data_IF_381142723872
#
_entry.id   IF_381142723872
#
_cell.length_a   1.000
_cell.length_b   1.000
_cell.length_c   1.000
_cell.angle_alpha   90.00
_cell.angle_beta   90.00
_cell.angle_gamma   90.00
#
_symmetry.space_group_name_H-M   'P 1'
#
loop_
_entity.id
_entity.type
_entity.pdbx_description
1 polymer ?
#
# COMPACT_ATOMS: atom_id res chain seq x y z
N UNK A 1 -8.84 14.81 -5.08
CA UNK A 1 -7.84 15.24 -4.50
C UNK A 1 -7.03 16.28 -5.02
N UNK A 2 -6.72 16.99 -4.61
CA UNK A 2 -5.67 18.47 -4.86
C UNK A 2 -3.99 17.62 -4.95
N UNK A 3 -2.91 17.81 -5.21
CA UNK A 3 -1.71 17.54 -4.99
C UNK A 3 -0.74 17.11 -4.19
N UNK A 4 -0.97 18.29 -3.46
CA UNK A 4 -0.49 18.11 -1.94
C UNK A 4 -0.84 16.84 -0.78
N UNK A 5 -2.29 16.89 -0.68
CA UNK A 5 -2.64 15.98 -0.48
C UNK A 5 -2.56 14.38 -0.76
N UNK A 6 -2.09 14.42 -2.53
CA UNK A 6 -1.28 12.78 -2.74
C UNK A 6 0.30 13.10 -2.13
N UNK A 7 0.56 13.66 -1.86
CA UNK A 7 1.81 13.91 -1.67
C UNK A 7 2.05 13.52 -0.38
N UNK A 8 1.41 14.18 0.25
CA UNK A 8 1.10 13.67 1.89
C UNK A 8 0.55 12.01 2.09
N UNK A 9 -0.35 11.55 1.25
CA UNK A 9 -0.79 10.12 1.48
C UNK A 9 0.47 9.12 1.02
N UNK A 10 1.10 9.58 0.03
CA UNK A 10 2.15 8.73 -0.49
C UNK A 10 3.58 8.78 0.42
N UNK A 11 3.83 10.07 0.89
CA UNK A 11 4.32 10.06 2.11
C UNK A 11 4.69 9.27 3.48
N UNK A 12 3.02 9.21 4.03
CA UNK A 12 2.38 8.48 4.40
C UNK A 12 2.35 6.84 4.23
N UNK A 13 2.34 6.54 3.30
CA UNK A 13 2.86 4.93 3.12
C UNK A 13 3.85 5.09 3.45
N UNK A 14 4.79 5.38 2.43
CA UNK A 14 6.05 5.42 2.44
C UNK A 14 7.08 5.04 4.18
N UNK A 15 6.55 5.40 4.29
CA UNK A 15 6.32 5.70 6.24
C UNK A 15 6.31 4.65 6.96
N UNK A 16 4.97 4.23 6.65
CA UNK A 16 4.15 3.22 6.88
C UNK A 16 5.07 2.07 6.46
N UNK A 17 5.81 1.86 5.33
CA UNK A 17 6.53 0.77 4.49
C UNK A 17 7.68 1.02 5.19
N UNK A 18 8.53 1.98 5.61
CA UNK A 18 10.02 1.36 5.87
C UNK A 18 9.72 1.34 7.56
N UNK A 19 8.88 1.84 8.21
CA UNK A 19 8.64 1.58 9.69
C UNK A 19 8.04 -0.21 9.50
N UNK A 20 7.42 -0.75 8.84
CA UNK A 20 7.29 -1.94 9.32
C UNK A 20 8.34 -2.97 8.37
N UNK A 21 9.33 -2.79 8.11
CA UNK A 21 10.38 -2.89 7.14
C UNK A 21 11.53 -3.13 8.37
N UNK A 22 11.67 -2.09 9.32
CA UNK A 22 12.33 -1.68 10.54
C UNK A 22 11.62 -2.87 11.48
N UNK A 23 10.72 -3.61 11.84
CA UNK A 23 10.38 -4.17 12.90
C UNK A 23 10.45 -5.73 12.09
N UNK A 24 11.03 -5.58 11.21
CA UNK A 24 11.23 -7.37 11.14
C UNK A 24 12.43 -7.15 11.19
N UNK A 25 12.79 -8.83 11.78
CA UNK A 25 13.96 -9.54 11.67
C UNK A 25 14.80 -10.14 10.56
N UNK A 26 15.72 -11.68 10.86
CA UNK A 26 16.84 -11.49 9.46
C UNK A 26 16.56 -13.21 9.35
N UNK A 27 14.93 -13.44 10.02
CA UNK A 27 14.75 -14.76 9.31
C UNK A 27 14.67 -15.25 7.93
N UNK A 28 14.66 -16.18 7.01
CA UNK A 28 13.99 -16.51 5.70
C UNK A 28 13.09 -15.95 5.79
N UNK A 29 11.64 -16.20 6.47
CA UNK A 29 10.66 -15.75 6.06
C UNK A 29 10.30 -13.74 6.45
N UNK A 30 11.21 -13.27 6.96
CA UNK A 30 10.82 -11.73 7.49
C UNK A 30 12.00 -11.64 5.99
N UNK A 31 13.28 -12.16 5.89
CA UNK A 31 13.51 -11.76 4.48
C UNK A 31 12.83 -11.86 3.20
N UNK A 32 11.94 -12.73 2.93
CA UNK A 32 10.98 -12.17 2.23
C UNK A 32 9.66 -11.65 2.48
N UNK A 33 9.38 -11.19 3.66
CA UNK A 33 8.60 -10.26 3.74
C UNK A 33 9.06 -8.80 3.31
N UNK A 34 10.12 -8.82 3.59
CA UNK A 34 11.18 -7.14 3.25
C UNK A 34 11.03 -7.40 2.03
N UNK A 35 11.62 -8.39 1.21
CA UNK A 35 11.49 -8.08 -0.23
C UNK A 35 10.42 -7.17 -0.89
N UNK A 36 8.87 -8.08 -0.48
CA UNK A 36 7.46 -7.32 -1.16
C UNK A 36 7.10 -6.29 -0.34
N UNK A 37 7.78 -5.46 0.38
CA UNK A 37 7.55 -4.32 1.17
C UNK A 37 8.67 -3.26 0.03
N UNK A 38 9.74 -4.03 0.05
CA UNK A 38 10.31 -3.63 -0.95
C UNK A 38 10.22 -2.74 -2.61
N UNK A 39 9.36 -4.35 -2.85
CA UNK A 39 8.65 -4.32 -4.08
C UNK A 39 7.14 -3.10 -4.23
N UNK A 40 6.75 -3.44 -3.15
CA UNK A 40 5.13 -1.93 -3.16
C UNK A 40 6.18 -0.88 -3.02
N UNK A 41 7.26 -0.24 -1.94
CA UNK A 41 7.95 0.67 -2.05
C UNK A 41 8.62 1.12 -3.48
N UNK A 42 9.12 0.54 -4.44
CA UNK A 42 9.61 0.72 -5.59
C UNK A 42 8.74 1.39 -6.64
N UNK A 43 7.60 0.38 -6.71
CA UNK A 43 6.50 0.22 -7.80
C UNK A 43 5.43 2.02 -7.33
N UNK A 44 5.10 2.30 -5.92
CA UNK A 44 4.65 3.56 -5.82
C UNK A 44 6.11 4.39 -6.36
N UNK A 45 7.10 4.14 -6.09
CA UNK A 45 8.22 5.17 -6.19
C UNK A 45 8.27 5.44 -7.87
N UNK A 46 8.41 3.88 -8.90
CA UNK A 46 8.53 4.29 -9.91
C UNK A 46 8.53 5.59 -10.72
N UNK A 47 6.87 5.78 -10.63
CA UNK A 47 6.36 6.89 -11.49
C UNK A 47 7.77 8.43 -11.23
N UNK A 48 7.33 8.71 -11.88
CA UNK A 48 8.38 10.29 -11.97
C UNK A 48 7.38 11.08 -11.54
N UNK A 49 6.01 11.35 -11.59
CA UNK A 49 4.97 12.31 -11.44
C UNK A 49 4.09 12.04 -10.07
N UNK A 50 4.09 12.62 -9.28
CA UNK A 50 3.11 12.16 -7.83
C UNK A 50 1.76 11.72 -8.37
N UNK A 51 1.24 12.57 -9.24
CA UNK A 51 -0.22 12.06 -9.54
C UNK A 51 0.13 10.49 -10.37
N UNK A 52 1.01 9.59 -10.92
CA UNK A 52 0.83 8.38 -10.98
C UNK A 52 1.31 7.66 -10.06
N UNK A 53 2.39 8.18 -9.73
CA UNK A 53 2.51 7.19 -8.03
C UNK A 53 1.59 7.33 -7.06
N UNK A 54 0.98 8.15 -6.79
CA UNK A 54 -0.80 7.95 -6.31
C UNK A 54 -1.89 6.15 -7.36
N UNK A 55 -1.55 6.56 -8.34
CA UNK A 55 -2.12 5.39 -8.63
C UNK A 55 -2.08 4.24 -8.28
N UNK A 56 -0.99 4.04 -8.25
CA UNK A 56 0.14 2.82 -8.38
C UNK A 56 0.21 2.29 -6.78
N UNK A 57 -0.61 3.24 -5.63
CA UNK A 57 -0.78 2.67 -4.06
C UNK A 57 -1.80 1.39 -4.52
N UNK A 58 -3.04 1.31 -5.12
CA UNK A 58 -3.76 0.60 -4.42
C UNK A 58 -3.06 -0.76 -5.27
N UNK A 59 -2.56 -0.77 -6.44
CA UNK A 59 -2.04 -2.40 -6.66
C UNK A 59 -0.99 -2.75 -5.99
N UNK A 60 -0.31 -1.83 -5.83
CA UNK A 60 1.19 -1.99 -4.75
C UNK A 60 0.57 -2.82 -3.22
N UNK A 61 0.15 -2.17 -2.66
CA UNK A 61 -0.73 -2.43 -1.13
C UNK A 61 -1.47 -3.72 -1.50
N UNK A 62 -2.28 -4.10 -2.70
CA UNK A 62 -2.98 -5.07 -2.93
C UNK A 62 -1.96 -6.43 -2.59
N UNK A 63 -1.36 -6.21 -3.41
CA UNK A 63 0.08 -7.26 -3.74
C UNK A 63 0.84 -8.16 -2.24
N UNK A 64 0.95 -6.54 -1.47
CA UNK A 64 1.70 -6.88 -0.10
C UNK A 64 0.78 -7.74 0.52
N UNK A 65 -0.42 -7.06 0.57
CA UNK A 65 -1.50 -7.37 1.55
C UNK A 65 -1.85 -8.93 1.35
N UNK A 66 -2.35 -9.39 0.09
CA UNK A 66 -2.30 -10.93 -0.49
C UNK A 66 -1.28 -11.65 -0.09
N UNK A 67 0.05 -11.36 -0.22
CA UNK A 67 1.45 -11.99 0.54
C UNK A 67 1.27 -12.06 1.60
N UNK A 68 0.71 -10.97 2.47
CA UNK A 68 0.87 -10.94 4.02
C UNK A 68 -0.19 -12.23 4.34
N UNK A 69 -1.60 -11.59 4.17
CA UNK A 69 -2.66 -12.65 4.52
C UNK A 69 -1.88 -14.00 4.23
N UNK A 70 -1.61 -14.42 2.95
CA UNK A 70 -1.04 -15.91 2.82
C UNK A 70 -0.34 -16.80 3.98
N UNK A 71 0.48 -15.74 4.38
CA UNK A 71 1.85 -16.23 5.43
C UNK A 71 0.83 -16.48 6.94
N UNK A 72 0.03 -15.22 7.13
CA UNK A 72 -0.58 -15.53 8.34
C UNK A 72 -1.78 -16.83 8.45
N UNK A 73 -2.52 -16.92 7.54
CA UNK A 73 -3.33 -17.65 7.43
C UNK A 73 -2.49 -19.39 7.28
N UNK A 74 -1.43 -19.84 6.81
CA UNK A 74 -0.74 -20.56 6.49
C UNK A 74 0.22 -21.15 7.98
N UNK A 75 -0.10 -19.83 8.65
CA UNK A 75 0.63 -20.37 10.04
C UNK A 75 2.31 -19.73 9.90
N UNK A 76 3.06 -19.43 8.84
CA UNK A 76 4.24 -19.17 8.88
C UNK A 76 4.67 -18.31 9.29
N UNK A 77 4.05 -16.90 9.29
CA UNK A 77 4.45 -16.05 9.93
C UNK A 77 3.53 -15.89 11.07
N UNK A 78 3.99 -15.44 12.75
CA UNK A 78 2.65 -14.54 13.24
C UNK A 78 3.55 -13.53 13.45
N UNK A 79 2.24 -12.36 12.95
CA UNK A 79 2.79 -10.70 12.90
C UNK A 79 2.64 -10.48 14.44
N UNK A 80 3.35 -9.36 15.06
CA UNK A 80 3.64 -8.62 16.48
C UNK A 80 2.35 -7.60 16.05
N UNK A 81 1.83 -7.33 17.89
CA UNK A 81 0.90 -6.11 17.57
C UNK A 81 1.44 -5.30 17.20
N UNK A 82 2.61 -4.81 16.79
CA UNK A 82 2.98 -3.49 16.27
C UNK A 82 2.92 -3.49 14.92
N UNK A 83 3.46 -4.83 14.16
CA UNK A 83 3.07 -4.70 12.67
C UNK A 83 1.59 -5.02 12.32
N UNK A 84 0.84 -6.18 13.04
CA UNK A 84 -0.80 -5.73 12.68
C UNK A 84 -1.20 -4.59 12.57
N UNK A 85 -0.59 -3.63 13.37
CA UNK A 85 -1.21 -2.05 13.74
C UNK A 85 -0.86 -1.54 12.33
N UNK A 86 0.48 -1.50 11.86
CA UNK A 86 1.08 -1.20 10.56
C UNK A 86 -0.02 -1.76 9.58
N UNK A 87 0.07 -3.20 9.28
CA UNK A 87 -0.71 -3.69 8.55
C UNK A 87 -2.63 -3.26 8.21
N UNK A 88 -2.73 -2.49 9.05
CA UNK A 88 -4.16 -2.36 9.16
C UNK A 88 -4.53 -1.03 8.71
N UNK A 89 -2.81 0.07 8.92
CA UNK A 89 -2.72 1.45 8.44
C UNK A 89 -2.54 0.94 7.04
N UNK A 90 -1.94 -0.24 6.71
CA UNK A 90 -1.99 0.19 4.99
C UNK A 90 -3.03 -0.27 4.34
N UNK A 91 -4.31 -0.93 5.32
CA UNK A 91 -5.80 -0.89 4.61
C UNK A 91 -6.58 0.45 4.53
N UNK A 92 -6.25 1.02 5.92
CA UNK A 92 -6.77 1.70 5.38
C UNK A 92 -6.55 3.21 4.95
N UNK A 93 -5.09 3.41 4.29
CA UNK A 93 -4.42 4.25 2.98
C UNK A 93 -5.25 3.73 1.61
N UNK A 94 -4.98 2.45 1.68
CA UNK A 94 -5.60 1.50 0.55
C UNK A 94 -6.92 2.07 0.08
N UNK A 95 -8.48 2.09 1.68
CA UNK A 95 -9.20 2.84 1.00
C UNK A 95 -9.48 3.61 0.77
N UNK A 96 -9.02 4.46 0.81
CA UNK A 96 -9.32 6.06 1.02
C UNK A 96 -8.57 6.52 -0.79
N UNK A 97 -7.47 5.80 -0.95
CA UNK A 97 -7.01 5.93 -2.26
C UNK A 97 -8.24 4.89 -3.19
N UNK A 98 -8.49 3.85 -2.92
CA UNK A 98 -9.83 3.07 -3.45
C UNK A 98 -10.98 3.49 -4.12
N UNK A 99 -11.85 4.21 -2.40
CA UNK A 99 -12.69 5.11 -2.74
C UNK A 99 -12.68 6.87 -3.76
N UNK A 100 -11.49 7.33 -3.84
CA UNK A 100 -11.09 8.29 -4.52
C UNK A 100 -11.12 7.67 -6.29
N UNK A 101 -10.39 6.43 -6.05
CA UNK A 101 -10.12 6.19 -7.89
C UNK A 101 -11.72 5.83 -8.16
N UNK A 102 -12.45 4.99 -7.02
CA UNK A 102 -13.83 4.58 -8.29
C UNK A 102 -14.98 6.11 -8.42
N UNK A 103 -14.70 7.26 -6.90
CA UNK A 103 -15.41 8.31 -7.38
C UNK A 103 -15.07 9.28 -8.38
N UNK A 104 -14.15 8.79 -9.08
CA UNK A 104 -13.46 9.77 -10.28
C UNK A 104 -13.98 8.73 -11.63
N UNK A 105 -14.18 7.45 -11.70
CA UNK A 105 -14.18 6.66 -12.80
C UNK A 105 -15.77 6.78 -12.45
N UNK A 106 -16.41 6.92 -11.62
CA UNK A 106 -18.34 7.09 -11.41
C UNK A 106 -18.60 8.69 -11.38
N UNK A 107 -17.68 9.25 -11.84
CA UNK A 107 -18.07 10.91 -12.32
C UNK A 107 -17.85 11.10 -13.76
N UNK A 108 -16.85 10.32 -13.96
CA UNK A 108 -16.11 10.46 -15.36
C UNK A 108 -17.22 9.68 -16.61
N UNK A 109 -17.87 8.28 -15.31
CA UNK A 109 -18.55 7.49 -16.49
C UNK A 109 -19.91 8.68 -16.80
N UNK A 110 -20.44 9.28 -15.51
CA UNK A 110 -21.43 10.02 -16.25
C UNK A 110 -21.54 11.29 -16.37
N UNK A 111 -20.45 11.94 -16.80
CA UNK A 111 -19.95 12.91 -18.18
C UNK A 111 -20.14 12.06 -19.56
N UNK A 112 -20.32 10.89 -19.34
CA UNK A 112 -20.04 10.22 -21.04
C UNK A 112 -21.53 9.77 -21.02
N UNK A 113 -22.75 9.67 -20.28
CA UNK A 113 -24.13 9.78 -20.93
C UNK A 113 -24.35 10.84 -22.21
N UNK A 114 -24.74 10.82 -23.20
CA UNK A 114 -25.57 11.61 -24.00
C UNK A 114 -26.91 11.78 -23.22
#
# INVERSE_FOLDING_TARGET
>A
MNQSKKEEIISNINSLLKDFNRTLGHSDIEIDIKKEIIKAYISINDPENVKDQYKEIPEALSTLNNFLMKIAVSKKYHFSPEQDKIIHEYGNAYSESYADSLGAVFNAMAFFHP
#
